data_IF_705203079597
#
_entry.id   IF_705203079597
#
_cell.length_a   1.000
_cell.length_b   1.000
_cell.length_c   1.000
_cell.angle_alpha   90.00
_cell.angle_beta   90.00
_cell.angle_gamma   90.00
#
_symmetry.space_group_name_H-M   'P 1'
#
loop_
_entity.id
_entity.type
_entity.pdbx_description
1 polymer ?
#
# COMPACT_ATOMS: atom_id res chain seq x y z
N UNK A 1 8.90 14.50 19.16
CA UNK A 1 9.47 15.53 20.38
C UNK A 1 10.04 14.68 21.85
N UNK A 2 9.40 13.82 22.24
CA UNK A 2 10.63 13.39 23.25
C UNK A 2 11.40 12.78 22.89
N UNK A 3 12.13 12.02 21.86
CA UNK A 3 12.85 11.58 21.33
C UNK A 3 14.19 12.34 21.44
N UNK A 4 13.67 13.68 20.64
CA UNK A 4 14.79 14.74 20.31
C UNK A 4 15.16 15.65 21.81
N UNK A 5 13.92 15.62 23.06
CA UNK A 5 14.88 16.27 23.79
C UNK A 5 15.70 15.08 24.77
N UNK A 6 15.21 13.76 24.61
CA UNK A 6 15.67 12.72 25.26
C UNK A 6 17.41 12.90 24.79
N UNK A 7 17.51 13.14 22.82
CA UNK A 7 19.03 13.22 22.50
C UNK A 7 19.46 14.57 23.02
N UNK A 8 18.95 15.97 23.33
CA UNK A 8 19.38 17.16 23.96
C UNK A 8 19.92 17.10 25.54
N UNK A 9 19.26 16.23 25.97
CA UNK A 9 19.66 15.97 27.23
C UNK A 9 20.88 15.11 28.06
N UNK A 10 21.46 14.29 26.99
CA UNK A 10 22.36 13.56 26.95
C UNK A 10 23.45 13.70 26.06
N UNK A 11 23.54 14.54 24.94
CA UNK A 11 24.38 14.75 24.36
C UNK A 11 25.45 15.53 25.10
N UNK A 12 26.73 15.25 24.51
CA UNK A 12 28.10 15.84 25.24
C UNK A 12 28.94 16.54 24.18
N UNK A 13 28.46 16.71 22.87
CA UNK A 13 29.18 17.54 22.12
C UNK A 13 28.17 17.34 20.31
N UNK A 14 29.26 18.06 19.82
CA UNK A 14 28.83 18.17 17.88
C UNK A 14 27.62 17.05 17.92
N UNK A 15 26.74 17.19 17.88
CA UNK A 15 26.09 15.68 16.74
C UNK A 15 25.07 16.21 15.48
N UNK A 16 24.96 15.36 14.58
CA UNK A 16 23.76 15.17 13.39
C UNK A 16 22.82 14.54 14.12
N UNK A 17 21.00 15.27 14.02
CA UNK A 17 20.18 14.37 14.43
C UNK A 17 19.32 14.06 13.24
N UNK A 18 19.16 12.65 12.71
CA UNK A 18 18.63 12.42 11.66
C UNK A 18 17.18 12.33 11.46
N UNK A 19 16.44 13.00 10.76
CA UNK A 19 14.69 12.84 11.25
C UNK A 19 14.30 11.24 9.69
N UNK A 20 14.21 10.56 10.29
CA UNK A 20 14.50 9.76 9.26
C UNK A 20 12.73 8.75 8.69
N UNK A 21 12.35 9.07 10.01
CA UNK A 21 10.84 8.60 10.12
C UNK A 21 9.84 9.41 9.29
N UNK A 22 8.77 9.48 8.39
CA UNK A 22 8.10 9.95 7.47
C UNK A 22 7.50 11.19 8.49
N UNK A 23 7.98 12.25 8.08
CA UNK A 23 7.20 13.29 9.63
C UNK A 23 6.65 14.54 8.84
N UNK A 24 5.78 15.22 8.69
CA UNK A 24 5.45 16.43 8.05
C UNK A 24 6.13 17.72 8.27
N UNK A 25 6.24 18.19 6.82
CA UNK A 25 6.98 19.68 6.69
C UNK A 25 7.35 20.33 7.47
N UNK A 26 8.35 21.07 7.93
CA UNK A 26 8.54 21.51 9.42
C UNK A 26 8.83 20.84 10.62
N UNK A 27 8.65 19.34 10.83
CA UNK A 27 9.30 18.61 12.50
C UNK A 27 10.43 18.70 12.19
N UNK A 28 11.12 18.76 11.23
CA UNK A 28 12.59 19.33 11.93
C UNK A 28 13.13 20.41 12.52
N UNK A 29 12.27 21.75 11.63
CA UNK A 29 12.49 22.74 13.00
C UNK A 29 11.67 22.63 13.99
N UNK A 30 10.81 21.68 14.56
CA UNK A 30 10.15 21.68 16.01
C UNK A 30 11.63 20.46 16.75
N UNK A 31 12.36 19.85 16.04
CA UNK A 31 13.09 19.17 16.32
C UNK A 31 14.28 20.10 16.86
N UNK A 32 14.70 20.82 16.17
CA UNK A 32 15.67 21.71 16.63
C UNK A 32 15.62 22.64 17.71
N UNK A 33 13.71 23.56 17.57
CA UNK A 33 13.61 24.09 18.49
C UNK A 33 13.62 23.16 20.08
N UNK A 34 13.07 22.04 20.14
CA UNK A 34 12.73 21.33 21.17
C UNK A 34 14.38 20.62 21.81
N UNK A 35 15.10 20.52 21.12
CA UNK A 35 16.77 20.29 20.97
C UNK A 35 17.54 21.69 21.81
N UNK A 36 17.10 22.49 21.13
CA UNK A 36 18.07 23.82 21.74
C UNK A 36 17.37 24.26 23.00
N UNK A 37 16.21 24.37 23.24
CA UNK A 37 15.54 24.43 24.91
C UNK A 37 15.93 23.92 25.67
N UNK A 38 16.82 22.26 25.38
CA UNK A 38 17.10 21.66 26.54
C UNK A 38 18.39 21.68 26.77
N UNK A 39 19.08 22.06 25.66
CA UNK A 39 20.68 22.71 25.76
C UNK A 39 20.50 23.82 26.89
N UNK A 40 19.87 25.01 26.31
CA UNK A 40 19.50 25.76 27.25
C UNK A 40 19.56 25.73 28.76
N UNK A 41 18.44 24.64 28.77
CA UNK A 41 18.47 24.65 30.28
C UNK A 41 19.43 24.32 30.79
N UNK A 42 20.22 22.72 30.18
CA UNK A 42 21.67 22.44 30.59
C UNK A 42 22.76 23.51 30.83
N UNK A 43 22.59 24.64 30.39
CA UNK A 43 23.67 25.75 29.75
C UNK A 43 25.14 25.09 28.98
N UNK A 44 24.03 24.38 28.47
CA UNK A 44 25.66 23.56 27.58
C UNK A 44 25.53 23.80 26.17
N UNK A 45 26.66 25.14 25.79
CA UNK A 45 26.42 25.49 24.27
C UNK A 45 27.63 24.83 23.72
N UNK A 46 26.62 24.52 22.69
CA UNK A 46 27.01 22.86 21.81
C UNK A 46 26.34 22.88 20.21
N UNK A 47 27.23 23.06 19.17
CA UNK A 47 26.32 22.83 17.64
C UNK A 47 25.58 21.90 17.74
N UNK A 48 24.54 21.55 16.99
CA UNK A 48 24.55 20.48 16.52
C UNK A 48 23.58 20.76 14.68
N UNK A 49 23.36 19.93 14.17
CA UNK A 49 22.90 19.73 12.66
C UNK A 49 21.50 18.69 13.09
N UNK A 50 20.31 19.09 12.43
CA UNK A 50 19.15 18.66 11.94
C UNK A 50 18.76 18.40 10.85
N UNK A 51 18.76 17.07 10.31
CA UNK A 51 18.54 16.57 8.78
C UNK A 51 17.61 15.92 8.51
N UNK A 52 16.61 16.12 7.81
CA UNK A 52 15.55 15.44 6.88
C UNK A 52 16.26 14.31 5.91
N UNK A 53 16.05 12.54 6.34
CA UNK A 53 16.10 11.78 5.41
C UNK A 53 15.19 10.58 5.29
N UNK A 54 14.07 11.02 3.97
CA UNK A 54 13.28 9.96 4.55
C UNK A 54 13.74 8.54 3.70
N UNK A 55 13.23 7.83 4.49
CA UNK A 55 13.21 6.45 3.72
C UNK A 55 12.00 5.78 2.50
N UNK A 56 12.25 4.90 1.86
CA UNK A 56 12.29 4.46 0.45
C UNK A 56 11.68 3.63 0.55
N UNK A 57 11.37 2.00 1.65
CA UNK A 57 11.40 1.13 1.43
C UNK A 57 10.13 0.76 1.52
N UNK A 58 10.22 -1.20 0.59
CA UNK A 58 9.12 -1.58 0.45
C UNK A 58 8.78 -2.38 1.60
N UNK A 59 7.95 -2.59 2.11
CA UNK A 59 7.59 -3.88 3.44
C UNK A 59 7.82 -4.93 2.29
N UNK A 60 8.28 -6.03 2.76
CA UNK A 60 8.77 -7.72 2.02
C UNK A 60 9.85 -7.37 1.19
N UNK A 61 10.22 -6.08 0.81
CA UNK A 61 11.54 -5.84 0.39
C UNK A 61 12.78 -4.85 1.23
N UNK A 62 12.53 -4.24 2.26
CA UNK A 62 13.49 -3.57 2.40
C UNK A 62 14.63 -3.52 2.77
N UNK A 63 15.14 -4.94 3.05
CA UNK A 63 16.43 -5.03 2.46
C UNK A 63 17.50 -5.01 1.48
N UNK A 64 16.86 -5.19 0.41
CA UNK A 64 17.15 -4.64 -1.46
C UNK A 64 16.72 -3.14 -1.48
N UNK A 65 16.20 -3.05 -1.11
CA UNK A 65 15.66 -1.48 -1.11
C UNK A 65 16.55 -0.37 -0.66
N UNK A 66 16.92 -1.14 1.01
CA UNK A 66 18.12 -0.07 1.39
C UNK A 66 19.20 -0.78 0.83
N UNK A 67 19.94 -1.75 0.02
CA UNK A 67 21.32 -2.19 -0.14
C UNK A 67 21.52 -1.77 -1.47
N UNK A 68 20.47 -1.41 -1.98
CA UNK A 68 20.44 -0.83 -3.35
C UNK A 68 19.27 0.21 -3.93
N UNK A 69 19.62 1.59 -3.15
CA UNK A 69 18.17 2.24 -3.27
C UNK A 69 18.27 2.77 -4.62
N UNK A 70 17.14 3.75 -5.36
CA UNK A 70 17.02 4.05 -6.62
C UNK A 70 17.75 5.94 -6.48
N UNK A 71 17.58 6.40 -4.75
CA UNK A 71 18.13 7.45 -4.34
C UNK A 71 17.74 7.51 -3.56
N UNK A 72 19.13 8.04 -2.67
CA UNK A 72 18.99 8.88 -1.14
C UNK A 72 19.04 10.22 -1.09
N UNK A 73 18.01 10.37 -0.29
CA UNK A 73 16.95 12.11 -0.14
C UNK A 73 17.35 12.45 1.18
N UNK A 74 18.82 13.84 1.07
CA UNK A 74 19.16 14.26 2.39
C UNK A 74 18.76 16.01 2.28
N UNK A 75 17.97 16.29 2.93
CA UNK A 75 17.76 17.48 3.80
C UNK A 75 18.68 17.90 4.52
N UNK A 76 19.06 19.48 4.49
CA UNK A 76 20.17 19.51 5.35
C UNK A 76 20.19 21.36 4.66
N UNK A 77 20.58 22.41 5.74
CA UNK A 77 21.09 23.72 5.48
C UNK A 77 22.43 24.13 5.62
N UNK A 78 22.84 22.75 5.97
CA UNK A 78 24.59 23.07 6.61
C UNK A 78 25.44 21.99 5.05
N UNK A 79 26.58 22.62 4.45
CA UNK A 79 27.71 22.40 3.94
C UNK A 79 28.09 21.28 4.51
N UNK A 80 28.57 21.40 5.78
CA UNK A 80 29.99 20.41 6.17
C UNK A 80 28.70 19.02 6.75
N UNK A 81 27.77 19.47 7.11
CA UNK A 81 26.62 17.83 7.26
C UNK A 81 26.55 17.13 5.93
N UNK A 82 26.27 18.17 4.99
CA UNK A 82 26.51 17.50 3.30
C UNK A 82 27.68 16.59 3.23
N UNK A 83 28.55 16.80 3.14
CA UNK A 83 29.46 16.10 3.01
C UNK A 83 29.56 15.17 4.22
N UNK A 84 29.64 15.16 5.47
CA UNK A 84 29.45 14.23 6.52
C UNK A 84 28.50 13.09 6.28
N UNK A 85 26.86 13.81 5.86
CA UNK A 85 26.22 12.28 4.98
C UNK A 85 26.65 11.90 3.31
N UNK A 86 27.60 12.56 2.47
CA UNK A 86 27.80 11.86 1.46
C UNK A 86 29.13 10.67 2.36
N UNK A 87 29.99 11.15 2.86
CA UNK A 87 30.92 9.97 3.50
C UNK A 87 29.98 8.81 4.16
N UNK A 88 29.34 9.06 4.89
CA UNK A 88 28.34 8.13 5.59
C UNK A 88 27.18 7.00 4.31
N UNK A 89 27.17 7.65 3.28
CA UNK A 89 26.13 6.85 2.72
C UNK A 89 27.24 6.37 1.03
N UNK A 90 28.78 6.61 1.45
CA UNK A 90 29.44 6.49 0.45
C UNK A 90 29.36 4.75 0.09
N UNK A 91 29.47 3.93 1.40
CA UNK A 91 29.21 2.32 0.67
C UNK A 91 28.50 2.18 0.03
N UNK A 92 27.43 2.60 -0.06
CA UNK A 92 26.06 2.39 -0.88
C UNK A 92 26.37 3.15 -2.30
N UNK A 93 27.15 4.05 -2.42
CA UNK A 93 27.08 5.04 -3.70
C UNK A 93 28.58 4.37 -4.41
N UNK A 94 28.85 3.98 -4.74
CA UNK A 94 30.45 3.31 -5.12
C UNK A 94 30.33 3.41 -6.71
N UNK A 95 29.26 3.59 -7.35
CA UNK A 95 29.13 3.02 -8.35
C UNK A 95 28.31 4.39 -9.23
N UNK A 96 27.17 5.11 -8.89
CA UNK A 96 26.56 6.46 -9.32
C UNK A 96 26.24 6.97 -7.99
N UNK A 97 26.53 8.18 -8.07
CA UNK A 97 26.16 9.45 -7.12
C UNK A 97 24.57 9.41 -6.99
N UNK A 98 23.84 8.88 -5.61
CA UNK A 98 22.73 8.66 -5.75
C UNK A 98 22.42 9.50 -4.86
N UNK A 99 23.15 10.24 -4.28
CA UNK A 99 22.41 11.45 -3.46
C UNK A 99 21.69 12.68 -3.68
N UNK A 100 20.40 13.27 -3.57
CA UNK A 100 19.78 13.99 -4.18
C UNK A 100 19.87 14.96 -2.76
N UNK A 101 21.12 15.79 -2.51
CA UNK A 101 20.71 16.86 -1.34
C UNK A 101 19.77 17.99 -1.78
N UNK A 102 19.42 18.39 -0.66
CA UNK A 102 18.08 19.80 -1.38
C UNK A 102 17.94 20.15 0.27
N UNK A 103 17.29 21.07 0.55
CA UNK A 103 16.72 22.04 1.76
C UNK A 103 16.01 20.82 2.61
N UNK A 104 15.67 20.96 3.88
CA UNK A 104 15.20 20.47 5.17
C UNK A 104 13.67 19.82 4.53
N UNK A 105 12.96 21.38 4.32
CA UNK A 105 11.38 21.07 3.90
C UNK A 105 11.07 20.43 2.85
N UNK A 106 11.89 20.58 1.55
CA UNK A 106 11.86 20.03 0.21
C UNK A 106 12.17 18.21 0.92
N UNK A 107 13.21 17.95 1.40
CA UNK A 107 12.94 16.87 1.63
C UNK A 107 12.01 16.06 2.70
N UNK A 108 11.49 16.58 3.17
CA UNK A 108 10.28 16.34 4.02
C UNK A 108 9.11 16.31 3.28
N UNK A 109 8.43 17.21 1.94
CA UNK A 109 7.50 16.97 1.60
C UNK A 109 7.58 16.06 0.25
N UNK A 110 8.92 15.62 -0.47
CA UNK A 110 9.54 14.88 -1.16
C UNK A 110 8.95 13.16 -0.83
N UNK A 111 8.99 12.99 0.06
CA UNK A 111 8.16 11.39 0.48
C UNK A 111 6.97 11.47 0.42
N UNK A 112 6.00 12.33 0.94
CA UNK A 112 4.89 12.69 0.64
C UNK A 112 4.55 12.29 -0.69
N UNK A 113 5.15 13.45 -1.82
CA UNK A 113 5.00 13.69 -2.99
C UNK A 113 5.35 12.44 -3.83
N UNK A 114 6.05 11.65 -3.23
CA UNK A 114 6.56 10.43 -3.70
C UNK A 114 5.60 9.16 -3.70
N UNK A 115 4.53 9.46 -2.46
CA UNK A 115 3.42 8.07 -2.01
C UNK A 115 2.36 8.62 -2.64
N UNK A 116 1.83 10.25 -2.16
CA UNK A 116 0.84 10.85 -3.38
C UNK A 116 0.79 10.37 -4.45
N UNK A 117 1.78 10.47 -5.21
CA UNK A 117 2.11 10.22 -6.78
C UNK A 117 2.00 8.75 -7.30
N UNK A 118 2.78 7.89 -6.06
CA UNK A 118 2.39 6.21 -6.32
C UNK A 118 0.32 6.13 -6.17
N UNK A 119 -0.04 6.32 -5.08
CA UNK A 119 -1.17 6.26 -4.94
C UNK A 119 -2.30 6.99 -5.91
N UNK A 120 -1.94 7.78 -6.24
CA UNK A 120 -2.38 8.97 -7.65
C UNK A 120 -2.87 8.01 -8.88
N UNK A 121 -1.13 7.29 -9.59
CA UNK A 121 -1.40 6.47 -10.50
C UNK A 121 -2.23 5.36 -10.39
N UNK A 122 -2.71 4.53 -8.67
CA UNK A 122 -2.85 3.06 -8.96
C UNK A 122 -4.29 3.96 -9.23
N UNK A 123 -5.15 4.77 -8.20
CA UNK A 123 -6.77 5.22 -8.36
C UNK A 123 -6.97 5.51 -9.60
N UNK A 124 -5.90 6.45 -9.99
CA UNK A 124 -6.31 6.74 -11.71
C UNK A 124 -6.82 5.38 -12.39
N UNK A 125 -5.93 4.17 -12.32
CA UNK A 125 -5.64 3.26 -13.21
C UNK A 125 -7.16 2.62 -12.98
N UNK A 126 -7.95 2.66 -11.36
CA UNK A 126 -9.09 2.30 -10.67
C UNK A 126 -10.10 2.82 -11.46
N UNK A 127 -9.93 3.85 -11.66
CA UNK A 127 -10.79 5.15 -12.34
C UNK A 127 -11.44 4.14 -13.54
N UNK A 128 -9.98 4.10 -14.39
CA UNK A 128 -10.23 3.51 -15.57
C UNK A 128 -10.82 2.35 -15.99
N UNK A 129 -10.59 1.79 -14.87
CA UNK A 129 -10.74 0.17 -14.76
C UNK A 129 -12.19 0.44 -15.04
N UNK A 130 -12.85 1.23 -13.94
CA UNK A 130 -14.16 1.05 -14.10
C UNK A 130 -15.14 1.35 -15.01
N UNK A 131 -14.49 2.95 -15.88
CA UNK A 131 -14.85 3.19 -16.88
C UNK A 131 -14.97 2.15 -18.29
N UNK A 132 -13.94 1.39 -18.39
CA UNK A 132 -13.61 0.12 -19.08
C UNK A 132 -14.16 -0.54 -19.08
N UNK A 133 -14.83 -1.11 -17.99
CA UNK A 133 -16.18 -1.90 -17.72
C UNK A 133 -17.41 -2.04 -18.76
N UNK A 134 -17.69 0.32 -18.50
CA UNK A 134 -18.99 0.46 -19.00
C UNK A 134 -19.02 0.70 -20.56
N UNK A 135 -17.62 0.61 -20.89
CA UNK A 135 -17.34 1.00 -22.06
C UNK A 135 -17.05 -0.12 -23.03
N UNK A 136 -16.33 -1.38 -22.79
CA UNK A 136 -16.37 -2.75 -22.94
C UNK A 136 -14.47 -2.59 -23.79
N UNK A 137 -13.91 -1.92 -22.94
CA UNK A 137 -12.71 -1.75 -23.03
C UNK A 137 -12.07 -2.75 -22.25
N UNK A 138 -10.65 -3.33 -22.21
CA UNK A 138 -9.71 -3.96 -21.57
C UNK A 138 -8.86 -3.20 -20.85
N UNK A 139 -8.81 -3.12 -19.44
CA UNK A 139 -8.18 -2.25 -18.61
C UNK A 139 -6.41 -2.43 -18.99
N UNK A 140 -6.27 -3.62 -18.97
CA UNK A 140 -4.78 -4.39 -19.40
C UNK A 140 -4.47 -4.00 -20.23
N UNK A 141 -5.37 -3.73 -21.28
CA UNK A 141 -4.56 -3.37 -22.91
C UNK A 141 -4.25 -2.07 -22.76
N UNK A 142 -5.04 -1.21 -22.27
CA UNK A 142 -5.13 0.30 -22.03
C UNK A 142 -3.87 0.47 -21.02
N UNK A 143 -3.49 -0.37 -19.85
CA UNK A 143 -2.50 -0.48 -19.26
C UNK A 143 -0.59 -0.33 -19.99
N UNK A 144 -1.47 -1.12 -20.80
CA UNK A 144 -0.17 -1.55 -21.94
C UNK A 144 0.04 -0.77 -22.55
N UNK A 145 -0.79 0.21 -23.54
CA UNK A 145 -0.89 1.24 -24.04
C UNK A 145 0.06 2.50 -23.62
N UNK A 146 -0.96 2.94 -22.82
CA UNK A 146 -0.05 4.20 -21.75
C UNK A 146 1.38 3.52 -20.73
N UNK A 147 1.49 2.34 -21.15
CA UNK A 147 2.70 2.37 -20.36
C UNK A 147 3.71 1.78 -21.13
N UNK A 148 3.72 1.95 -22.46
CA UNK A 148 4.81 2.39 -23.13
C UNK A 148 5.47 3.72 -23.17
N UNK A 149 4.74 4.63 -23.12
CA UNK A 149 5.21 5.57 -22.83
C UNK A 149 6.06 6.22 -22.03
N UNK A 150 7.20 6.52 -22.38
CA UNK A 150 8.42 6.42 -20.89
C UNK A 150 7.91 7.44 -19.60
N UNK A 151 7.37 8.51 -20.26
CA UNK A 151 7.18 9.31 -19.30
C UNK A 151 6.37 8.91 -18.48
N UNK A 152 5.13 7.58 -18.25
CA UNK A 152 4.33 7.09 -17.75
C UNK A 152 4.98 6.14 -16.98
N UNK A 153 5.53 5.02 -17.67
CA UNK A 153 6.13 4.01 -17.70
C UNK A 153 4.66 2.35 -17.11
N UNK A 154 5.54 1.97 -16.42
CA UNK A 154 5.18 0.46 -16.41
C UNK A 154 4.53 0.48 -14.78
N UNK A 155 4.78 1.12 -14.19
CA UNK A 155 5.42 0.49 -12.98
C UNK A 155 4.24 1.36 -12.04
N UNK A 156 3.12 0.44 -10.82
CA UNK A 156 2.04 1.10 -10.44
C UNK A 156 1.06 1.21 -11.02
N UNK A 157 0.82 1.22 -11.88
CA UNK A 157 -0.27 0.90 -13.15
C UNK A 157 -0.94 0.02 -13.02
N UNK A 158 -1.32 -1.09 -12.54
CA UNK A 158 -2.29 -2.44 -12.04
C UNK A 158 -3.25 -1.44 -11.49
N UNK A 159 -4.47 -1.70 -12.35
CA UNK A 159 -5.47 -1.62 -12.07
C UNK A 159 -6.34 -3.02 -10.46
N UNK A 160 -6.49 -2.76 -9.40
CA UNK A 160 -7.23 -4.11 -8.80
C UNK A 160 -8.37 -3.70 -7.89
N UNK A 161 -8.61 -4.06 -6.69
CA UNK A 161 -9.44 -3.76 -5.71
C UNK A 161 -9.19 -2.40 -4.50
N UNK A 162 -8.39 -1.56 -5.08
CA UNK A 162 -7.78 -0.80 -4.46
C UNK A 162 -6.25 -0.83 -3.67
N UNK A 163 -5.63 0.39 -3.10
CA UNK A 163 -4.36 -0.02 -2.53
C UNK A 163 -4.82 -0.23 -0.77
N UNK A 164 -3.58 -0.27 0.20
CA UNK A 164 -3.60 -0.53 1.33
C UNK A 164 -2.56 -0.33 2.06
N UNK A 165 -2.20 -0.50 2.91
CA UNK A 165 -0.60 -0.88 3.80
C UNK A 165 -0.48 0.18 4.62
N UNK A 166 0.52 0.28 5.55
CA UNK A 166 0.66 2.03 6.50
C UNK A 166 1.34 2.64 5.83
N UNK A 167 1.60 2.92 4.82
CA UNK A 167 1.77 4.27 4.07
C UNK A 167 1.40 4.86 3.67
N UNK A 168 0.77 4.52 2.21
CA UNK A 168 -0.47 5.41 1.04
C UNK A 168 -1.38 5.78 2.14
N UNK A 169 -2.13 5.18 2.66
CA UNK A 169 -3.73 5.92 3.41
C UNK A 169 -2.85 7.06 4.13
N UNK A 170 -2.12 6.49 5.15
CA UNK A 170 -1.57 7.79 6.28
C UNK A 170 -1.12 8.88 5.53
N UNK A 171 0.01 8.62 4.66
CA UNK A 171 0.48 9.40 3.77
C UNK A 171 0.08 10.32 2.59
N UNK A 172 -1.30 10.10 2.22
CA UNK A 172 -1.95 10.83 1.42
C UNK A 172 -3.04 11.57 2.15
N UNK A 173 -3.63 11.12 3.22
CA UNK A 173 -4.27 11.59 4.39
C UNK A 173 -3.84 12.74 5.38
N UNK A 174 -2.08 12.72 5.62
CA UNK A 174 -1.45 13.41 6.57
C UNK A 174 -1.15 14.87 5.49
N UNK A 175 -0.97 14.20 4.08
CA UNK A 175 -0.76 15.78 3.18
C UNK A 175 -2.02 16.45 2.88
N UNK A 176 -3.03 15.28 2.74
CA UNK A 176 -4.40 16.34 2.58
C UNK A 176 -4.32 17.40 4.06
N UNK A 177 -4.16 16.72 5.30
CA UNK A 177 -4.26 17.64 6.06
C UNK A 177 -3.67 18.67 6.68
N UNK A 178 -2.25 18.66 6.68
CA UNK A 178 -1.46 19.91 6.22
C UNK A 178 -1.85 20.57 4.91
N UNK A 179 -2.28 20.34 3.92
CA UNK A 179 -2.62 21.29 2.82
C UNK A 179 -4.50 22.38 3.73
N UNK A 180 -4.82 21.57 4.41
CA UNK A 180 -5.96 22.18 5.05
C UNK A 180 -5.90 22.78 6.30
N UNK A 181 -4.62 22.63 6.74
CA UNK A 181 -3.95 23.52 7.65
C UNK A 181 -3.22 24.82 7.56
N UNK A 182 -2.69 25.05 6.67
CA UNK A 182 -1.97 26.29 5.36
C UNK A 182 -2.84 26.60 4.47
N UNK A 183 -4.61 26.31 5.03
CA UNK A 183 -5.62 27.01 3.86
C UNK A 183 -5.66 26.80 2.57
N UNK A 184 -4.87 25.51 2.34
CA UNK A 184 -5.11 25.19 0.46
C UNK A 184 -6.04 23.32 0.33
N UNK A 185 -6.83 23.95 -0.37
CA UNK A 185 -7.75 22.58 -0.60
C UNK A 185 -7.06 21.79 -2.19
N UNK A 186 -6.21 20.74 -1.18
CA UNK A 186 -5.99 19.63 -2.09
C UNK A 186 -6.68 18.38 -2.70
N UNK A 187 -7.39 18.91 -3.98
CA UNK A 187 -8.55 18.16 -4.59
C UNK A 187 -8.56 17.09 -4.84
N UNK A 188 -6.74 17.10 -5.86
CA UNK A 188 -6.34 15.57 -6.01
C UNK A 188 -6.22 14.56 -5.24
N UNK A 189 -5.99 15.03 -4.06
CA UNK A 189 -5.77 14.14 -3.39
C UNK A 189 -6.71 13.48 -2.24
N UNK A 190 -7.85 14.30 -2.21
CA UNK A 190 -8.98 14.08 -2.11
C UNK A 190 -9.88 13.01 -2.70
N UNK A 191 -9.71 13.32 -4.38
CA UNK A 191 -10.54 12.43 -5.32
C UNK A 191 -9.81 11.03 -5.00
N UNK A 192 -8.01 11.26 -4.88
CA UNK A 192 -7.30 10.11 -4.99
C UNK A 192 -8.19 8.72 -3.82
N UNK A 193 -7.94 9.85 -2.83
CA UNK A 193 -8.57 8.58 -1.69
C UNK A 193 -9.97 8.00 -1.52
N UNK A 194 -10.91 9.37 -2.06
CA UNK A 194 -12.36 8.49 -2.56
C UNK A 194 -12.31 7.36 -3.60
N UNK A 195 -11.78 7.65 -4.62
CA UNK A 195 -11.84 6.49 -5.71
C UNK A 195 -11.29 5.23 -4.81
N UNK A 196 -10.02 5.23 -4.29
CA UNK A 196 -9.82 3.93 -3.49
C UNK A 196 -10.75 3.56 -2.72
N UNK A 197 -11.14 4.00 -1.62
CA UNK A 197 -12.19 3.92 -0.54
C UNK A 197 -13.32 2.92 -1.47
N UNK A 198 -13.97 3.69 -2.82
CA UNK A 198 -15.27 3.06 -3.74
C UNK A 198 -14.54 1.67 -4.30
N UNK A 199 -13.32 1.61 -4.43
CA UNK A 199 -12.95 0.59 -5.24
C UNK A 199 -12.33 -0.89 -4.57
N UNK A 200 -12.80 -0.41 -3.22
CA UNK A 200 -12.61 -1.64 -1.91
C UNK A 200 -13.64 -2.54 -2.00
N UNK A 201 -14.87 -1.50 -2.54
CA UNK A 201 -16.32 -2.39 -2.35
C UNK A 201 -16.27 -3.05 -3.67
N UNK A 202 -15.78 -3.32 -4.94
CA UNK A 202 -15.58 -3.74 -6.28
C UNK A 202 -15.99 -5.12 -6.44
N UNK A 203 -15.00 -5.71 -5.65
CA UNK A 203 -15.35 -7.36 -5.30
C UNK A 203 -16.58 -7.75 -5.02
N UNK A 204 -17.04 -7.40 -3.92
CA UNK A 204 -18.40 -7.06 -3.03
C UNK A 204 -19.31 -6.90 -4.53
N UNK A 205 -19.48 -5.88 -4.90
CA UNK A 205 -20.33 -5.40 -6.05
C UNK A 205 -20.43 -6.75 -7.13
N UNK A 206 -19.24 -7.21 -7.43
CA UNK A 206 -19.08 -8.17 -8.13
C UNK A 206 -20.11 -9.31 -7.98
N UNK A 207 -19.84 -9.58 -7.13
CA UNK A 207 -20.70 -10.79 -5.82
C UNK A 207 -21.88 -10.40 -5.76
N UNK A 208 -22.77 -9.25 -5.73
CA UNK A 208 -23.70 -8.66 -5.42
C UNK A 208 -23.99 -8.73 -6.89
N UNK A 209 -24.12 -8.28 -7.68
CA UNK A 209 -24.05 -8.70 -9.58
C UNK A 209 -24.60 -10.26 -9.52
N UNK A 210 -23.34 -10.75 -9.18
CA UNK A 210 -23.80 -12.41 -9.58
C UNK A 210 -24.98 -13.42 -8.68
N UNK A 211 -25.12 -12.95 -7.58
CA UNK A 211 -26.40 -13.81 -6.74
C UNK A 211 -27.46 -12.96 -6.30
N UNK A 212 -27.52 -11.36 -6.50
CA UNK A 212 -28.07 -10.63 -6.13
C UNK A 212 -28.43 -11.07 -4.94
N UNK A 213 -30.50 -11.51 -4.60
CA UNK A 213 -30.65 -11.33 -3.49
C UNK A 213 -30.27 -12.34 -2.60
N UNK A 214 -29.85 -14.32 -3.46
CA UNK A 214 -29.10 -15.27 -3.24
C UNK A 214 -28.08 -14.91 -2.01
N UNK A 215 -26.93 -14.13 -1.95
CA UNK A 215 -26.19 -13.89 -1.15
C UNK A 215 -26.05 -14.01 0.26
N UNK A 216 -27.02 -13.52 0.67
CA UNK A 216 -27.20 -14.26 2.44
C UNK A 216 -26.66 -16.25 2.17
N UNK A 217 -26.13 -16.06 3.45
CA UNK A 217 -25.63 -17.42 4.14
C UNK A 217 -25.27 -18.32 2.76
N UNK A 218 -24.24 -17.64 1.80
CA UNK A 218 -23.23 -18.20 1.25
C UNK A 218 -21.93 -18.27 1.52
N UNK A 219 -21.01 -19.10 1.28
CA UNK A 219 -19.24 -18.96 1.96
C UNK A 219 -18.64 -18.64 0.86
N UNK A 220 -17.90 -17.66 0.61
CA UNK A 220 -16.65 -16.88 0.32
C UNK A 220 -15.63 -17.49 0.70
N UNK A 221 -14.79 -18.17 -0.39
CA UNK A 221 -13.21 -18.77 -0.43
C UNK A 221 -12.60 -16.96 -0.96
N UNK A 222 -11.47 -17.05 0.30
CA UNK A 222 -11.08 -15.58 0.19
C UNK A 222 -9.47 -16.23 0.22
N UNK A 223 -8.81 -15.71 -0.79
CA UNK A 223 -7.40 -16.08 -1.06
C UNK A 223 -6.45 -14.59 -1.48
N UNK A 224 -6.13 -14.42 0.20
CA UNK A 224 -5.43 -12.72 0.50
C UNK A 224 -6.06 -12.31 1.34
N UNK A 225 -5.01 -12.37 2.82
CA UNK A 225 -5.55 -11.02 3.41
C UNK A 225 -4.59 -9.90 3.78
N UNK A 226 -3.41 -10.05 3.65
CA UNK A 226 -2.42 -9.20 3.72
C UNK A 226 -2.70 -8.00 2.38
N UNK A 227 -2.64 -7.02 2.38
CA UNK A 227 -2.56 -5.32 1.73
C UNK A 227 -1.68 -5.44 0.61
N UNK A 228 -0.76 -6.75 0.54
CA UNK A 228 0.26 -7.01 -0.53
C UNK A 228 0.88 -8.04 -0.83
N UNK A 229 1.75 -8.93 -1.29
CA UNK A 229 2.35 -10.46 -1.32
C UNK A 229 3.46 -9.00 -0.13
N UNK A 230 3.96 -10.46 0.49
CA UNK A 230 5.41 -10.20 0.97
C UNK A 230 5.22 -10.04 2.36
N UNK A 231 4.09 -9.67 3.08
CA UNK A 231 3.93 -9.36 4.65
C UNK A 231 2.73 -9.76 5.40
N UNK A 232 2.79 -9.64 6.42
CA UNK A 232 1.36 -10.16 7.14
C UNK A 232 0.70 -8.81 7.56
N UNK A 233 1.20 -7.41 7.22
CA UNK A 233 0.80 -6.37 7.20
C UNK A 233 -0.94 -5.90 6.57
N UNK A 234 -2.33 -6.16 7.72
CA UNK A 234 -3.59 -6.01 7.35
C UNK A 234 -4.06 -4.94 7.68
N UNK A 235 -2.94 -3.91 7.61
CA UNK A 235 -3.25 -1.95 7.82
C UNK A 235 -4.25 -1.82 6.41
N UNK A 236 -5.39 -1.52 6.77
CA UNK A 236 -6.11 -0.78 5.14
C UNK A 236 -5.84 -1.60 4.23
N UNK A 237 -5.83 -3.11 4.35
CA UNK A 237 -5.77 -4.12 3.48
C UNK A 237 -7.83 -4.21 2.75
N UNK A 238 -7.52 -4.22 1.68
CA UNK A 238 -8.76 -4.52 0.68
C UNK A 238 -9.69 -5.73 1.18
N UNK A 239 -9.26 -6.95 1.87
CA UNK A 239 -9.97 -8.01 2.55
C UNK A 239 -10.76 -7.46 3.39
N UNK A 240 -9.96 -6.57 4.19
CA UNK A 240 -10.68 -6.26 5.49
C UNK A 240 -12.36 -5.37 5.27
N UNK A 241 -11.77 -5.29 4.08
CA UNK A 241 -13.42 -4.00 3.79
C UNK A 241 -14.17 -5.24 3.05
N UNK A 242 -13.64 -5.75 2.47
CA UNK A 242 -14.50 -7.15 1.81
C UNK A 242 -15.22 -8.09 2.49
N UNK A 243 -14.45 -8.31 3.51
CA UNK A 243 -14.76 -9.58 4.70
C UNK A 243 -16.15 -8.67 5.65
N UNK A 244 -15.34 -7.47 6.08
CA UNK A 244 -16.59 -6.43 6.58
C UNK A 244 -18.19 -6.14 6.11
N UNK A 245 -18.02 -6.19 4.85
CA UNK A 245 -18.75 -5.96 4.44
C UNK A 245 -19.77 -7.69 4.01
N UNK A 246 -18.99 -8.45 3.46
CA UNK A 246 -19.83 -9.24 3.22
C UNK A 246 -20.47 -10.22 4.77
N UNK A 247 -19.82 -10.48 5.99
CA UNK A 247 -20.43 -10.46 7.17
C UNK A 247 -21.27 -9.60 7.33
N UNK A 248 -21.75 -7.98 6.98
CA UNK A 248 -22.87 -7.30 7.47
C UNK A 248 -23.99 -8.01 6.78
N UNK A 249 -23.98 -8.81 5.53
CA UNK A 249 -24.46 -9.29 4.64
C UNK A 249 -25.20 -10.83 4.76
N UNK A 250 -24.78 -11.19 6.33
CA UNK A 250 -24.99 -12.74 6.49
C UNK A 250 -23.95 -13.76 5.47
N UNK A 251 -22.93 -13.23 5.37
CA UNK A 251 -22.23 -14.54 4.51
C UNK A 251 -20.95 -14.37 5.08
N UNK A 252 -20.40 -16.21 5.33
CA UNK A 252 -19.61 -16.84 6.01
C UNK A 252 -18.41 -16.73 5.02
N UNK A 253 -17.11 -16.65 5.52
CA UNK A 253 -15.79 -16.58 5.14
C UNK A 253 -14.70 -17.84 5.01
N UNK A 254 -14.34 -18.57 4.13
CA UNK A 254 -13.40 -19.58 4.46
C UNK A 254 -12.13 -18.72 3.96
N UNK A 255 -11.69 -18.26 4.39
CA UNK A 255 -10.12 -17.46 4.02
C UNK A 255 -8.65 -18.20 4.09
N UNK A 256 -7.91 -17.99 3.70
CA UNK A 256 -6.30 -18.60 3.52
C UNK A 256 -5.45 -17.22 2.81
N UNK A 257 -4.47 -17.21 3.60
CA UNK A 257 -3.26 -15.96 3.05
C UNK A 257 -1.90 -16.81 3.59
N UNK A 258 -0.99 -16.94 3.05
CA UNK A 258 -0.11 -17.62 3.24
C UNK A 258 1.28 -17.17 4.50
N UNK A 259 0.93 -15.94 5.13
CA UNK A 259 1.55 -15.17 6.41
C UNK A 259 0.64 -13.85 6.99
N UNK A 260 -0.54 -13.96 6.39
CA UNK A 260 -0.81 -12.74 7.42
C UNK A 260 -2.65 -13.28 8.13
N UNK A 261 -2.03 -14.77 8.46
CA UNK A 261 -3.50 -15.22 9.17
C UNK A 261 -3.41 -15.21 11.03
N UNK A 262 -2.18 -15.01 11.62
CA UNK A 262 -1.67 -14.59 12.69
C UNK A 262 -2.24 -13.10 12.77
N UNK A 263 -2.14 -12.36 12.05
CA UNK A 263 -2.51 -10.82 12.16
C UNK A 263 -3.84 -10.70 12.35
N UNK A 264 -4.82 -11.49 10.85
CA UNK A 264 -6.37 -11.65 11.04
C UNK A 264 -6.69 -11.85 11.93
N UNK A 265 -6.21 -13.17 13.18
CA UNK A 265 -6.39 -14.05 14.01
C UNK A 265 -6.70 -12.60 15.19
N UNK A 266 -5.67 -12.02 15.29
CA UNK A 266 -5.03 -10.82 16.10
C UNK A 266 -6.35 -9.72 16.02
N UNK A 267 -6.68 -9.34 15.00
CA UNK A 267 -7.63 -8.10 14.35
C UNK A 267 -9.27 -8.71 14.33
N UNK A 268 -9.36 -9.83 14.27
CA UNK A 268 -11.03 -10.29 14.08
C UNK A 268 -11.81 -11.15 15.06
N UNK A 269 -10.50 -12.29 16.19
CA UNK A 269 -10.25 -13.03 16.90
C UNK A 269 -10.90 -14.27 16.46
N UNK A 270 -11.68 -14.78 17.13
CA UNK A 270 -12.84 -16.04 16.52
C UNK A 270 -14.03 -15.54 16.82
N UNK A 271 -14.51 -16.79 15.44
CA UNK A 271 -15.78 -15.85 14.83
C UNK A 271 -16.69 -16.99 14.10
N UNK A 272 -17.91 -17.14 13.96
CA UNK A 272 -18.77 -18.32 13.79
C UNK A 272 -19.33 -17.90 12.16
N UNK A 273 -18.67 -16.96 11.54
CA UNK A 273 -18.90 -16.56 10.40
C UNK A 273 -17.14 -16.81 9.70
N UNK A 274 -16.14 -16.91 9.86
CA UNK A 274 -15.10 -16.49 9.85
C UNK A 274 -14.02 -18.07 9.48
N UNK A 275 -13.65 -18.55 8.70
CA UNK A 275 -12.95 -19.88 9.13
C UNK A 275 -11.44 -19.28 8.18
N UNK A 276 -10.40 -19.81 9.19
CA UNK A 276 -8.92 -19.70 9.13
C UNK A 276 -8.73 -21.10 7.91
N UNK A 277 -8.09 -21.22 6.86
CA UNK A 277 -7.86 -22.48 6.12
C UNK A 277 -6.38 -22.56 6.54
N UNK A 278 -5.60 -23.84 6.28
CA UNK A 278 -4.35 -24.28 6.57
C UNK A 278 -4.13 -23.67 5.07
N UNK A 279 -4.54 -24.17 4.30
CA UNK A 279 -3.97 -23.77 2.68
C UNK A 279 -5.32 -23.58 1.41
N UNK A 280 -4.65 -22.97 0.72
CA UNK A 280 -5.83 -22.02 0.16
C UNK A 280 -6.70 -23.17 -0.81
N UNK A 281 -6.59 -24.32 -1.06
CA UNK A 281 -7.38 -25.26 -1.95
C UNK A 281 -8.09 -25.62 0.48
N UNK A 282 -8.09 -25.77 0.58
CA UNK A 282 -9.01 -26.17 2.01
C UNK A 282 -10.10 -24.93 2.44
N UNK A 283 -9.80 -23.55 1.74
CA UNK A 283 -10.86 -22.38 1.27
C UNK A 283 -11.78 -22.77 0.61
N UNK A 284 -11.43 -23.51 -0.51
CA UNK A 284 -12.60 -23.71 -1.90
C UNK A 284 -13.33 -24.86 -1.17
N UNK A 285 -12.95 -25.77 0.26
CA UNK A 285 -14.10 -26.76 0.37
C UNK A 285 -15.48 -26.74 0.47
N UNK A 286 -16.21 -26.59 -0.20
CA UNK A 286 -18.18 -26.74 -0.35
C UNK A 286 -17.91 -24.67 -0.24
N UNK A 287 -17.00 -24.16 -0.31
CA UNK A 287 -17.70 -22.94 -1.07
C UNK A 287 -18.50 -22.36 -2.03
N UNK A 288 -19.30 -21.06 -2.05
CA UNK A 288 -19.79 -21.35 -3.11
C UNK A 288 -19.30 -20.22 -4.04
N UNK A 289 -18.31 -19.65 -3.76
CA UNK A 289 -17.36 -18.52 -4.58
C UNK A 289 -15.98 -18.50 -4.42
N UNK A 290 -15.07 -18.26 -5.60
CA UNK A 290 -13.64 -17.91 -4.90
C UNK A 290 -13.69 -15.93 -5.18
N UNK A 291 -12.93 -15.16 -4.15
CA UNK A 291 -12.48 -14.00 -3.99
C UNK A 291 -10.89 -13.81 -3.98
N UNK A 292 -10.78 -13.69 -4.96
CA UNK A 292 -8.91 -13.23 -4.98
C UNK A 292 -8.56 -12.05 -4.47
N UNK A 293 -7.71 -11.31 -3.57
CA UNK A 293 -7.60 -10.09 -2.57
C UNK A 293 -6.00 -9.43 -2.77
N UNK A 294 -5.01 -10.53 -2.91
CA UNK A 294 -3.81 -10.34 -2.79
C UNK A 294 -3.14 -11.69 -3.94
N UNK A 295 -2.16 -10.39 -4.62
CA UNK A 295 -1.64 -11.65 -5.78
C UNK A 295 -0.58 -12.46 -5.66
N UNK A 296 -0.50 -12.98 -4.63
CA UNK A 296 0.33 -13.86 -3.93
C UNK A 296 1.13 -14.77 -5.22
N UNK A 297 2.77 -15.48 -4.83
CA UNK A 297 2.55 -15.94 -6.29
C UNK A 297 1.88 -17.35 -6.42
N UNK A 298 1.86 -18.31 -5.27
CA UNK A 298 0.80 -19.36 -5.37
C UNK A 298 -0.07 -19.40 -6.17
N UNK A 299 -1.07 -18.19 -5.82
CA UNK A 299 -2.45 -18.16 -6.54
C UNK A 299 -2.13 -17.71 -8.28
N UNK A 300 -1.37 -17.42 -8.69
CA UNK A 300 -0.90 -17.36 -9.70
C UNK A 300 -0.85 -18.66 -11.11
N UNK A 301 -0.34 -19.24 -10.46
CA UNK A 301 -0.94 -21.11 -11.18
C UNK A 301 -2.21 -21.98 -10.66
N UNK A 302 -2.87 -21.78 -10.36
CA UNK A 302 -3.34 -22.77 -9.68
C UNK A 302 -4.36 -24.25 -10.39
N UNK A 303 -4.58 -25.45 -9.81
CA UNK A 303 -5.18 -26.19 -10.47
C UNK A 303 -6.85 -26.01 -10.39
N UNK A 304 -7.17 -25.42 -11.60
CA UNK A 304 -8.91 -25.16 -11.86
C UNK A 304 -9.99 -25.97 -11.81
N UNK A 305 -9.27 -27.11 -12.04
CA UNK A 305 -9.93 -28.61 -12.25
C UNK A 305 -10.42 -28.87 -11.22
N UNK A 306 -9.18 -28.29 -9.40
CA UNK A 306 -9.58 -28.26 -8.46
C UNK A 306 -10.87 -27.45 -7.72
N UNK A 307 -10.48 -26.38 -8.61
CA UNK A 307 -11.28 -24.98 -7.94
C UNK A 307 -12.63 -24.99 -8.23
N UNK A 308 -12.62 -25.64 -9.46
CA UNK A 308 -13.68 -25.87 -10.38
C UNK A 308 -14.78 -26.95 -9.56
N UNK A 309 -13.85 -28.27 -9.40
CA UNK A 309 -14.91 -29.69 -8.60
C UNK A 309 -14.58 -29.13 -6.90
N UNK A 310 -14.29 -28.44 -6.16
CA UNK A 310 -14.01 -27.90 -4.73
C UNK A 310 -15.19 -26.58 -4.74
N UNK A 311 -15.57 -26.02 -5.69
CA UNK A 311 -16.77 -25.04 -5.15
C UNK A 311 -17.88 -25.22 -5.34
N UNK A 312 -18.85 -25.00 -4.94
CA UNK A 312 -20.42 -25.50 -5.39
C UNK A 312 -20.78 -24.29 -6.46
N UNK A 313 -20.06 -23.19 -6.84
CA UNK A 313 -20.46 -22.47 -7.96
C UNK A 313 -19.56 -22.40 -8.67
N UNK A 314 -18.63 -22.80 -10.49
CA UNK A 314 -17.65 -22.14 -10.65
C UNK A 314 -17.25 -20.46 -10.62
N UNK A 315 -17.28 -19.91 -9.99
CA UNK A 315 -17.41 -18.63 -10.01
C UNK A 315 -16.32 -17.78 -9.01
N UNK A 316 -15.32 -17.37 -9.92
CA UNK A 316 -14.16 -16.55 -9.20
C UNK A 316 -14.33 -14.62 -9.65
N UNK A 317 -14.30 -13.74 -8.33
CA UNK A 317 -14.28 -12.87 -8.46
C UNK A 317 -12.61 -12.30 -8.45
N UNK A 318 -11.83 -11.82 -9.31
CA UNK A 318 -10.59 -11.77 -9.24
C UNK A 318 -10.42 -10.23 -8.89
N UNK A 319 -9.62 -9.61 -7.72
CA UNK A 319 -9.19 -8.08 -7.92
C UNK A 319 -7.99 -7.84 -7.87
N UNK A 320 -7.27 -8.95 -8.66
CA UNK A 320 -6.44 -8.67 -8.77
C UNK A 320 -5.36 -8.88 -10.47
N UNK A 321 -6.41 -9.37 -11.37
CA UNK A 321 -6.33 -9.60 -12.99
C UNK A 321 -5.52 -10.83 -13.27
N UNK A 322 -5.20 -11.63 -12.29
CA UNK A 322 -4.28 -12.64 -12.30
C UNK A 322 -4.44 -13.69 -13.48
N UNK A 323 -5.49 -13.85 -14.19
CA UNK A 323 -5.71 -15.12 -15.04
C UNK A 323 -6.63 -14.12 -16.29
N UNK A 324 -6.58 -15.01 -17.59
CA UNK A 324 -7.34 -14.32 -18.47
C UNK A 324 -8.68 -15.20 -18.25
N UNK A 325 -9.42 -13.83 -18.82
CA UNK A 325 -11.18 -14.09 -18.94
C UNK A 325 -11.26 -15.14 -19.87
N UNK A 326 -10.28 -15.13 -21.65
CA UNK A 326 -10.93 -16.46 -21.90
C UNK A 326 -10.42 -17.69 -21.72
N UNK A 327 -9.08 -17.80 -20.91
CA UNK A 327 -9.06 -19.38 -20.44
C UNK A 327 -9.81 -19.54 -19.46
N UNK A 328 -10.49 -18.63 -18.56
CA UNK A 328 -11.68 -18.64 -17.74
C UNK A 328 -12.51 -19.26 -18.40
N UNK A 329 -13.37 -19.07 -19.14
CA UNK A 329 -14.24 -19.51 -19.97
C UNK A 329 -14.03 -20.67 -20.82
N UNK A 330 -12.99 -21.05 -21.28
CA UNK A 330 -12.66 -22.13 -21.89
C UNK A 330 -12.50 -23.29 -20.82
N UNK A 331 -12.75 -23.06 -19.34
CA UNK A 331 -12.59 -23.84 -18.25
C UNK A 331 -13.54 -23.87 -17.81
N UNK A 332 -15.02 -23.06 -18.45
CA UNK A 332 -16.47 -23.66 -17.98
C UNK A 332 -16.38 -23.07 -16.63
N UNK A 333 -15.93 -21.80 -15.69
CA UNK A 333 -15.32 -21.18 -14.76
C UNK A 333 -16.18 -19.55 -15.46
N UNK A 334 -16.64 -18.77 -14.81
CA UNK A 334 -17.35 -17.63 -14.08
C UNK A 334 -16.46 -16.68 -13.49
N UNK A 335 -16.10 -15.67 -14.67
CA UNK A 335 -15.05 -15.11 -14.37
C UNK A 335 -14.67 -13.67 -14.21
N UNK A 336 -14.86 -12.70 -13.31
CA UNK A 336 -14.98 -11.22 -12.92
C UNK A 336 -13.71 -10.64 -12.58
N UNK A 337 -13.15 -10.29 -13.72
CA UNK A 337 -11.79 -9.03 -13.38
C UNK A 337 -12.47 -8.04 -12.93
N UNK A 338 -11.42 -6.92 -12.72
CA UNK A 338 -11.45 -5.74 -12.50
C UNK A 338 -11.10 -4.99 -14.13
N UNK A 339 -12.51 -5.08 -14.75
CA UNK A 339 -11.96 -3.86 -15.69
C UNK A 339 -11.87 -4.20 -17.15
N UNK A 340 -12.09 -5.18 -17.25
CA UNK A 340 -11.89 -6.39 -18.25
C UNK A 340 -13.05 -6.90 -19.04
N UNK A 341 -14.11 -6.24 -19.04
CA UNK A 341 -15.41 -7.07 -19.26
C UNK A 341 -15.93 -7.69 -18.71
N UNK A 342 -17.40 -8.02 -18.68
CA UNK A 342 -18.00 -9.30 -18.16
C UNK A 342 -19.38 -9.92 -18.95
#
# INVERSE_FOLDING_TARGET
MTVARSIAQHMDGYRIVEDKSTVPVGTADKVRTAMQEVLEQRAFNTEFDVVSNPEFLKEGAALDDFMKPDRIVIGTDNPRTTELMRELYAPFNRSHDRLVVMDIRSAELTKYAANAMLATKISFMNELANMAELLGADIEKVRIGIGSDPRIGYHFIYPGCGYGGSCFPKDVQALERTAREIGYNAELLSAVEAVNYRQKDKPFEKLQKHYGANLEGKTVALWGLAFKPNTDDMREASSRTLMETLWKQGVKVQAFDPVAMEECTRLYGQRDDLTLCKTADDALDGADCLVIVTEWQQFRSPNFDTIKTKLKDPVIVDGRNLYSPEQMMKKGITYYAIGRGC
#
